data_IF_892752210270
#
_entry.id   IF_892752210270
#
_cell.length_a   1.000
_cell.length_b   1.000
_cell.length_c   1.000
_cell.angle_alpha   90.00
_cell.angle_beta   90.00
_cell.angle_gamma   90.00
#
_symmetry.space_group_name_H-M   'P 1'
#
loop_
_entity.id
_entity.type
_entity.pdbx_description
1 polymer ?
#
# COMPACT_ATOMS: atom_id res chain seq x y z
N UNK A 1 -20.54 -33.56 47.62
CA UNK A 1 -21.26 -33.05 46.13
C UNK A 1 -20.87 -32.06 45.51
N UNK A 2 -20.60 -30.98 46.56
CA UNK A 2 -19.93 -29.06 46.04
C UNK A 2 -18.87 -29.23 45.31
N UNK A 3 -17.54 -30.20 45.54
CA UNK A 3 -16.76 -30.51 44.46
C UNK A 3 -16.91 -30.90 43.32
N UNK A 4 -17.51 -31.84 42.81
CA UNK A 4 -18.04 -32.13 41.43
C UNK A 4 -18.89 -30.50 40.95
N UNK A 5 -19.86 -29.80 41.74
CA UNK A 5 -20.24 -29.09 41.41
C UNK A 5 -19.62 -28.05 40.97
N UNK A 6 -18.27 -27.33 41.89
CA UNK A 6 -17.46 -26.32 41.59
C UNK A 6 -16.63 -26.52 40.08
N UNK A 7 -16.32 -28.12 39.92
CA UNK A 7 -15.42 -28.26 38.97
C UNK A 7 -16.24 -27.95 37.79
N UNK A 8 -17.09 -28.91 37.51
CA UNK A 8 -18.25 -28.41 36.27
C UNK A 8 -18.45 -26.84 36.48
N UNK A 9 -18.97 -25.78 37.42
CA UNK A 9 -19.07 -24.73 37.16
C UNK A 9 -17.86 -23.77 36.93
N UNK A 10 -16.38 -24.39 37.18
CA UNK A 10 -15.00 -23.80 36.71
C UNK A 10 -14.92 -24.33 35.26
N UNK A 11 -15.56 -25.52 34.80
CA UNK A 11 -15.14 -25.59 33.50
C UNK A 11 -15.98 -25.29 32.34
N UNK A 12 -17.35 -24.76 32.92
CA UNK A 12 -18.18 -24.12 32.06
C UNK A 12 -17.62 -22.64 32.05
N UNK A 13 -17.12 -22.00 32.65
CA UNK A 13 -17.00 -20.78 32.87
C UNK A 13 -15.26 -20.53 32.06
N UNK A 14 -14.42 -21.51 32.19
CA UNK A 14 -13.30 -21.55 30.99
C UNK A 14 -13.94 -21.18 29.77
N UNK A 15 -14.91 -22.29 29.34
CA UNK A 15 -15.18 -22.34 28.47
C UNK A 15 -16.01 -21.35 27.70
N UNK A 16 -16.72 -20.17 28.48
CA UNK A 16 -17.50 -19.20 28.38
C UNK A 16 -16.22 -18.07 28.15
N UNK A 17 -15.21 -18.16 28.66
CA UNK A 17 -14.21 -17.31 28.70
C UNK A 17 -13.52 -17.71 27.76
N UNK A 18 -13.16 -19.08 26.82
CA UNK A 18 -12.55 -19.09 25.65
C UNK A 18 -13.57 -18.24 24.64
N UNK A 19 -14.79 -18.40 24.39
CA UNK A 19 -15.53 -18.33 23.41
C UNK A 19 -15.32 -16.72 24.06
N UNK A 20 -15.65 -15.73 24.67
CA UNK A 20 -15.93 -14.55 24.64
C UNK A 20 -13.86 -14.38 23.82
N UNK A 21 -12.98 -14.52 24.38
CA UNK A 21 -11.71 -14.51 23.96
C UNK A 21 -11.65 -14.57 22.70
N UNK A 22 -11.72 -15.30 22.12
CA UNK A 22 -12.15 -15.79 20.62
C UNK A 22 -13.06 -14.64 19.60
N UNK A 23 -14.33 -14.71 20.27
CA UNK A 23 -14.86 -13.64 19.52
C UNK A 23 -14.54 -12.12 20.00
N UNK A 24 -13.72 -11.55 20.77
CA UNK A 24 -12.75 -10.60 20.95
C UNK A 24 -11.73 -10.67 19.73
N UNK A 25 -11.16 -11.42 19.74
CA UNK A 25 -9.64 -11.97 19.00
C UNK A 25 -10.45 -11.31 17.34
N UNK A 26 -11.87 -11.90 17.01
CA UNK A 26 -12.19 -12.02 15.79
C UNK A 26 -12.45 -10.18 15.40
N UNK A 27 -13.19 -10.08 16.49
CA UNK A 27 -13.79 -8.40 15.87
C UNK A 27 -12.82 -7.48 15.96
N UNK A 28 -11.22 -7.89 17.36
CA UNK A 28 -10.09 -7.21 16.63
C UNK A 28 -9.64 -7.25 15.02
N UNK A 29 -9.33 -8.52 15.06
CA UNK A 29 -9.07 -8.94 13.41
C UNK A 29 -9.65 -7.75 12.33
N UNK A 30 -11.53 -7.92 12.34
CA UNK A 30 -12.12 -7.23 11.52
C UNK A 30 -11.82 -6.28 11.59
N UNK A 31 -11.41 -5.32 12.50
CA UNK A 31 -11.49 -3.93 13.04
C UNK A 31 -9.66 -3.39 12.49
N UNK A 32 -8.92 -4.13 12.30
CA UNK A 32 -7.81 -4.15 12.04
C UNK A 32 -7.88 -4.08 10.38
N UNK A 33 -8.67 -4.85 9.73
CA UNK A 33 -8.53 -5.33 8.47
C UNK A 33 -9.34 -3.77 7.76
N UNK A 34 -10.23 -3.78 8.35
CA UNK A 34 -11.08 -2.02 7.97
C UNK A 34 -10.35 -0.83 8.10
N UNK A 35 -9.08 -0.88 9.21
CA UNK A 35 -8.02 0.34 9.06
C UNK A 35 -7.11 0.46 8.37
N UNK A 36 -6.54 -0.99 8.12
CA UNK A 36 -5.91 -0.88 6.94
C UNK A 36 -6.17 -0.85 5.75
N UNK A 37 -7.70 -1.07 5.44
CA UNK A 37 -8.33 -1.01 4.06
C UNK A 37 -8.53 0.93 4.09
N UNK A 38 -9.04 1.44 4.98
CA UNK A 38 -8.82 2.95 4.82
C UNK A 38 -8.00 3.31 4.78
N UNK A 39 -6.67 3.11 5.16
CA UNK A 39 -5.15 3.78 5.34
C UNK A 39 -4.61 3.19 3.86
N UNK A 40 -4.81 2.10 3.39
CA UNK A 40 -4.54 1.84 1.98
C UNK A 40 -5.18 2.83 0.76
N UNK A 41 -6.52 2.61 0.94
CA UNK A 41 -6.92 3.43 0.30
C UNK A 41 -6.76 5.15 0.08
N UNK A 42 -6.66 5.76 1.20
CA UNK A 42 -5.65 6.46 1.86
C UNK A 42 -4.47 7.34 0.60
N UNK A 43 -3.72 6.67 1.13
CA UNK A 43 -2.12 6.40 0.90
C UNK A 43 -2.36 5.84 -1.25
N UNK A 44 -3.20 5.10 -1.61
CA UNK A 44 -3.07 4.61 -2.75
C UNK A 44 -3.83 5.90 -3.59
N UNK A 45 -4.47 6.83 -3.24
CA UNK A 45 -4.93 7.99 -3.50
C UNK A 45 -3.70 9.05 -3.45
N UNK A 46 -2.68 9.35 -2.61
CA UNK A 46 -1.70 9.98 -2.42
C UNK A 46 -0.41 9.69 -3.43
N UNK A 47 -0.69 7.87 -3.54
CA UNK A 47 0.24 7.41 -4.82
C UNK A 47 0.04 7.84 -6.07
N UNK A 48 -0.90 7.90 -6.21
CA UNK A 48 -1.45 8.49 -8.23
C UNK A 48 -1.16 10.12 -7.98
N UNK A 49 -1.03 10.57 -6.79
CA UNK A 49 -0.87 11.96 -6.78
C UNK A 49 0.43 12.39 -7.08
N UNK A 50 1.09 11.45 -6.18
CA UNK A 50 2.71 12.28 -6.63
C UNK A 50 2.95 11.29 -7.84
N UNK A 51 2.49 10.23 -8.48
CA UNK A 51 3.00 10.06 -9.79
C UNK A 51 2.86 10.98 -11.11
N UNK A 52 1.64 11.87 -10.68
CA UNK A 52 1.41 12.82 -11.41
C UNK A 52 2.70 14.23 -11.52
N UNK A 53 3.08 14.17 -10.64
CA UNK A 53 4.76 15.16 -10.17
C UNK A 53 5.56 14.25 -10.77
N UNK A 54 5.83 13.04 -10.70
CA UNK A 54 7.03 12.18 -10.98
C UNK A 54 6.88 12.14 -12.58
N UNK A 55 5.98 11.77 -13.01
CA UNK A 55 5.88 11.49 -14.56
C UNK A 55 5.72 13.44 -15.14
N UNK A 56 5.34 14.36 -14.83
CA UNK A 56 5.83 15.50 -14.93
C UNK A 56 6.73 15.91 -15.08
N UNK A 57 7.77 15.70 -13.61
CA UNK A 57 9.26 15.97 -13.78
C UNK A 57 9.92 15.09 -14.77
N UNK A 58 9.42 13.97 -15.34
CA UNK A 58 9.93 12.81 -16.53
C UNK A 58 9.79 13.39 -17.79
N UNK A 59 8.84 14.04 -17.77
CA UNK A 59 8.32 14.30 -19.17
C UNK A 59 7.74 15.68 -19.29
N UNK A 60 8.45 16.78 -20.42
CA UNK A 60 8.42 17.91 -20.32
C UNK A 60 7.19 18.60 -20.81
N UNK A 61 6.72 17.80 -22.04
CA UNK A 61 5.77 17.98 -22.55
C UNK A 61 4.34 16.53 -22.47
N UNK A 62 3.87 16.94 -21.61
CA UNK A 62 2.18 16.31 -21.71
C UNK A 62 1.46 17.10 -22.28
N UNK A 63 0.63 15.78 -22.79
CA UNK A 63 -0.42 16.19 -24.15
C UNK A 63 -1.71 16.59 -23.01
N UNK A 64 -2.31 17.76 -23.79
CA UNK A 64 -3.21 18.11 -23.07
C UNK A 64 -4.69 17.17 -23.27
N UNK A 65 -4.85 16.25 -23.69
CA UNK A 65 -5.77 15.12 -23.65
C UNK A 65 -5.55 14.61 -22.48
N UNK A 66 -4.31 14.45 -22.07
CA UNK A 66 -4.00 13.44 -20.55
C UNK A 66 -4.60 14.02 -19.41
N UNK A 67 -3.59 15.80 -19.43
CA UNK A 67 -4.61 16.14 -18.62
C UNK A 67 -6.61 16.44 -18.71
N UNK A 68 -6.97 16.84 -19.54
CA UNK A 68 -8.51 16.77 -19.98
C UNK A 68 -9.01 15.44 -19.21
N UNK A 69 -8.22 14.16 -19.72
CA UNK A 69 -8.89 12.74 -19.03
C UNK A 69 -8.47 12.74 -17.95
N UNK A 70 -7.51 13.25 -17.21
CA UNK A 70 -7.53 13.36 -15.53
C UNK A 70 -8.35 13.94 -14.86
N UNK A 71 -8.60 15.24 -15.39
CA UNK A 71 -9.91 16.42 -14.71
C UNK A 71 -10.98 15.63 -15.11
N UNK A 72 -11.35 15.13 -15.75
CA UNK A 72 -12.72 13.97 -15.77
C UNK A 72 -12.69 12.68 -15.32
N UNK A 73 -11.80 12.36 -14.54
CA UNK A 73 -11.81 11.55 -13.24
C UNK A 73 -11.30 10.44 -13.48
N UNK A 74 -10.27 10.25 -14.31
CA UNK A 74 -8.73 9.45 -14.62
C UNK A 74 -8.32 9.29 -13.01
N UNK A 75 -8.42 9.12 -12.33
CA UNK A 75 -6.98 9.18 -11.45
C UNK A 75 -5.83 8.70 -11.45
N UNK A 76 -5.79 7.09 -11.80
CA UNK A 76 -4.70 6.73 -12.52
C UNK A 76 -4.08 6.64 -13.53
N UNK A 77 -4.47 7.79 -14.65
CA UNK A 77 -3.85 7.84 -15.69
C UNK A 77 -2.48 7.83 -15.80
N UNK A 78 -1.74 8.94 -14.71
CA UNK A 78 -0.29 8.97 -14.66
C UNK A 78 0.01 7.69 -13.88
N UNK A 79 -0.02 7.05 -13.39
CA UNK A 79 0.48 5.88 -12.92
C UNK A 79 0.77 4.78 -14.07
N UNK A 80 -0.31 4.94 -14.72
CA UNK A 80 -0.57 3.97 -15.74
C UNK A 80 0.64 4.64 -16.97
N UNK A 81 1.09 5.54 -17.41
CA UNK A 81 1.98 6.04 -18.03
C UNK A 81 3.24 6.16 -17.38
N UNK A 82 3.59 5.84 -15.99
CA UNK A 82 4.89 5.37 -15.97
C UNK A 82 5.17 4.09 -16.15
N UNK A 83 3.88 2.98 -16.02
CA UNK A 83 4.25 1.70 -16.30
C UNK A 83 4.49 1.59 -17.72
N UNK A 84 3.76 2.32 -18.66
CA UNK A 84 3.35 1.94 -20.25
C UNK A 84 5.08 2.43 -20.29
N UNK A 85 5.86 3.26 -20.46
CA UNK A 85 6.97 4.00 -20.40
C UNK A 85 8.00 3.44 -20.08
N UNK A 86 8.04 2.78 -18.71
CA UNK A 86 9.02 1.95 -18.24
C UNK A 86 10.70 2.36 -18.67
N UNK A 87 10.51 3.38 -18.69
CA UNK A 87 12.09 4.15 -18.55
C UNK A 87 12.93 4.27 -17.58
N UNK A 88 13.85 3.15 -17.35
CA UNK A 88 14.75 2.86 -16.06
C UNK A 88 16.11 3.98 -15.70
N UNK A 89 16.11 3.87 -17.09
CA UNK A 89 17.53 4.90 -17.48
C UNK A 89 16.97 6.32 -17.37
N UNK A 90 16.20 6.94 -18.12
CA UNK A 90 15.75 7.94 -17.68
C UNK A 90 14.97 8.61 -16.33
N UNK A 91 14.29 7.39 -15.33
CA UNK A 91 14.13 7.60 -13.88
C UNK A 91 15.37 8.01 -13.39
N UNK A 92 16.48 6.95 -13.47
CA UNK A 92 17.59 6.87 -13.37
C UNK A 92 18.32 7.90 -12.85
N UNK A 93 18.83 8.51 -14.05
CA UNK A 93 19.29 10.23 -14.28
C UNK A 93 18.81 11.27 -13.69
N UNK A 94 17.45 11.02 -13.75
CA UNK A 94 16.18 12.48 -13.08
C UNK A 94 16.88 12.26 -11.64
N UNK A 95 16.60 11.09 -11.15
CA UNK A 95 16.75 10.88 -10.10
C UNK A 95 18.06 11.10 -9.08
N UNK A 96 19.46 10.90 -10.28
CA UNK A 96 20.35 11.70 -9.50
C UNK A 96 20.87 13.12 -10.11
N UNK A 97 20.44 13.93 -10.98
CA UNK A 97 20.35 15.29 -11.33
C UNK A 97 19.00 15.90 -10.51
N UNK A 98 17.94 15.52 -10.27
CA UNK A 98 16.57 16.37 -9.74
C UNK A 98 16.56 16.55 -8.47
N UNK A 99 17.25 16.90 -7.38
CA UNK A 99 16.46 17.02 -6.04
C UNK A 99 15.09 16.99 -5.94
N UNK A 100 14.72 17.34 -6.44
CA UNK A 100 12.82 17.57 -6.71
C UNK A 100 12.24 15.87 -7.03
N UNK A 101 12.92 15.57 -8.10
CA UNK A 101 12.57 14.28 -8.60
C UNK A 101 12.83 13.25 -7.26
N UNK A 102 13.55 13.12 -7.23
CA UNK A 102 14.54 12.41 -5.82
C UNK A 102 13.36 12.47 -4.43
N UNK A 103 13.36 13.75 -4.03
CA UNK A 103 12.21 13.72 -3.19
C UNK A 103 10.82 13.38 -3.44
N UNK A 104 9.99 13.34 -4.50
CA UNK A 104 9.15 12.80 -4.62
C UNK A 104 8.78 10.94 -4.58
N UNK A 105 10.24 10.60 -5.23
CA UNK A 105 10.62 9.11 -5.90
C UNK A 105 10.71 8.44 -4.60
N UNK A 106 11.54 9.06 -3.21
CA UNK A 106 11.78 8.50 -2.19
C UNK A 106 10.32 8.79 -1.33
N UNK A 107 9.77 9.45 -1.47
CA UNK A 107 8.33 9.94 -0.83
C UNK A 107 7.50 8.43 -1.30
N UNK A 108 7.13 8.11 -2.32
CA UNK A 108 6.82 6.93 -3.20
C UNK A 108 7.20 5.98 -2.31
N UNK A 109 7.90 5.38 -2.47
CA UNK A 109 8.66 4.53 -2.47
C UNK A 109 8.37 4.02 -0.34
N UNK A 110 8.32 5.34 0.11
CA UNK A 110 8.58 5.35 1.81
C UNK A 110 6.96 4.85 1.80
N UNK A 111 5.68 5.34 1.20
CA UNK A 111 4.66 5.56 1.58
C UNK A 111 3.89 4.09 1.15
N UNK A 112 4.89 3.66 0.32
CA UNK A 112 4.20 2.19 -0.39
C UNK A 112 5.04 1.08 0.40
N UNK A 113 5.64 0.75 0.83
CA UNK A 113 6.76 0.47 2.03
C UNK A 113 5.71 0.44 3.11
N UNK A 114 5.61 1.16 3.56
CA UNK A 114 4.40 2.26 4.71
C UNK A 114 3.07 1.32 4.68
N UNK A 115 2.49 0.71 3.16
CA UNK A 115 0.97 0.05 2.95
C UNK A 115 1.75 -1.56 3.47
N UNK A 116 2.57 -1.75 3.43
CA UNK A 116 3.22 -3.34 3.08
C UNK A 116 3.61 -3.83 4.71
N UNK A 117 4.40 -2.80 5.57
CA UNK A 117 4.31 -2.78 6.79
C UNK A 117 3.35 -3.20 7.70
N UNK A 118 1.96 -2.14 7.00
CA UNK A 118 0.64 -1.90 7.64
C UNK A 118 -0.20 -3.30 7.26
N UNK A 119 0.19 -3.78 6.54
CA UNK A 119 -0.60 -5.24 5.93
C UNK A 119 0.08 -6.36 7.11
N UNK A 120 1.35 -6.39 7.38
CA UNK A 120 1.74 -6.98 8.57
C UNK A 120 0.78 -7.52 9.66
N UNK A 121 0.78 -9.13 10.15
CA UNK A 121 -0.53 -9.28 11.60
C UNK A 121 -1.90 -9.04 11.13
N UNK A 122 -2.13 -8.14 9.90
CA UNK A 122 -4.16 -8.70 9.20
C UNK A 122 -4.36 -9.87 8.96
N UNK A 123 -5.27 -10.02 9.05
CA UNK A 123 -6.09 -11.43 8.26
C UNK A 123 -5.54 -11.46 7.03
N UNK A 124 -5.14 -12.47 6.56
CA UNK A 124 -4.94 -12.69 4.73
C UNK A 124 -3.55 -11.87 4.55
N UNK A 125 -3.00 -11.25 4.94
CA UNK A 125 -1.37 -10.56 5.13
C UNK A 125 -1.00 -11.03 3.49
N UNK A 126 -0.48 -12.38 3.16
CA UNK A 126 -0.12 -12.51 2.17
C UNK A 126 -1.13 -12.16 0.89
N UNK A 127 -2.05 -12.21 1.08
CA UNK A 127 -3.11 -12.07 -0.35
C UNK A 127 -3.36 -10.78 -0.45
N UNK A 128 -3.31 -9.80 0.91
CA UNK A 128 -3.07 -8.09 0.91
C UNK A 128 -1.97 -8.05 0.00
N UNK A 129 -0.63 -8.04 1.06
CA UNK A 129 0.39 -7.39 0.59
C UNK A 129 0.92 -8.46 -1.29
N UNK A 130 0.21 -9.47 -1.76
CA UNK A 130 0.20 -9.45 -3.09
C UNK A 130 -0.90 -8.76 -4.16
N UNK A 131 -1.87 -8.31 -3.76
CA UNK A 131 -2.87 -7.66 -4.28
C UNK A 131 -2.43 -6.42 -4.24
N UNK A 132 -1.47 -5.59 -3.51
CA UNK A 132 -0.59 -4.24 -3.50
C UNK A 132 0.20 -4.26 -4.65
N UNK A 133 1.20 -5.31 -4.09
CA UNK A 133 2.64 -5.06 -5.17
C UNK A 133 2.18 -5.42 -6.40
N UNK A 134 1.22 -6.32 -6.92
CA UNK A 134 0.30 -6.35 -8.56
C UNK A 134 -0.83 -5.38 -9.04
N UNK A 135 -1.00 -4.41 -8.28
CA UNK A 135 -1.72 -3.25 -8.60
C UNK A 135 -0.91 -2.38 -9.20
N UNK A 136 -1.45 -0.91 -9.92
CA UNK A 136 -0.41 -0.20 -10.79
C UNK A 136 0.19 0.09 -9.71
N UNK A 137 -0.27 0.63 -8.77
CA UNK A 137 0.31 1.56 -7.98
C UNK A 137 2.20 0.75 -7.55
N UNK A 138 1.47 -0.89 -7.33
CA UNK A 138 2.89 -1.65 -6.67
C UNK A 138 3.66 -1.77 -8.12
N UNK A 139 3.17 -1.71 -9.09
CA UNK A 139 4.05 -1.70 -10.41
C UNK A 139 4.76 -0.44 -10.76
N UNK A 140 4.61 1.10 -10.26
CA UNK A 140 5.46 1.94 -10.34
C UNK A 140 6.19 1.81 -8.93
N UNK A 141 5.79 1.25 -7.94
CA UNK A 141 6.73 0.81 -7.11
C UNK A 141 7.92 0.35 -7.19
N UNK A 142 7.78 -0.93 -8.20
CA UNK A 142 8.86 -1.69 -8.16
C UNK A 142 9.77 -1.11 -9.28
N UNK A 143 8.76 -0.34 -10.49
CA UNK A 143 9.95 0.29 -11.06
C UNK A 143 10.81 1.25 -10.87
N UNK A 144 10.29 2.07 -9.59
CA UNK A 144 11.18 2.92 -9.10
C UNK A 144 12.20 2.51 -8.31
N UNK A 145 11.85 1.21 -7.41
CA UNK A 145 13.22 0.26 -6.50
C UNK A 145 13.97 0.35 -8.14
N UNK A 146 14.12 -0.81 -8.95
CA UNK A 146 14.43 -1.24 -10.01
C UNK A 146 15.37 0.00 -10.52
N UNK A 147 15.32 0.95 -11.06
CA UNK A 147 15.43 2.11 -11.44
C UNK A 147 16.61 2.77 -10.08
N UNK A 148 16.43 2.75 -9.15
CA UNK A 148 17.23 3.57 -8.27
C UNK A 148 18.29 2.53 -7.64
N UNK A 149 18.07 0.88 -7.36
CA UNK A 149 18.69 0.30 -7.15
C UNK A 149 19.66 -0.18 -7.85
N UNK A 150 19.88 0.28 -9.47
CA UNK A 150 20.89 0.19 -10.14
C UNK A 150 21.71 1.61 -9.41
N UNK A 151 21.12 3.01 -9.42
CA UNK A 151 21.63 4.28 -9.10
C UNK A 151 22.63 4.02 -7.93
N UNK A 152 22.43 3.00 -6.97
CA UNK A 152 23.24 3.28 -5.51
C UNK A 152 24.28 1.57 -5.85
N UNK A 153 24.41 1.43 -6.64
CA UNK A 153 25.83 0.24 -7.15
C UNK A 153 26.92 1.13 -8.00
#
# INVERSE_FOLDING_TARGET
ASLKADSKALAEAARTASIEAEALRKATQALRGEQFLKTAAFITGHLNSMAIDITRLLNRDLSEDLWRRYYKGERGLFTRKLIDQRDLDKIREKYQESGEFRDYTDRYIAEFERVLAGAKGVEHEELLTSAFVTADVGKVYLLLREAIGKSRQ
#
